data_IF_733838043190
#
_entry.id   IF_733838043190
#
_cell.length_a   1.000
_cell.length_b   1.000
_cell.length_c   1.000
_cell.angle_alpha   90.00
_cell.angle_beta   90.00
_cell.angle_gamma   90.00
#
_symmetry.space_group_name_H-M   'P 1'
#
loop_
_entity.id
_entity.type
_entity.pdbx_description
1 polymer ?
#
# COMPACT_ATOMS: atom_id res chain seq x y z
N UNK A 1 20.40 23.14 -33.73
CA UNK A 1 21.02 22.56 -32.47
C UNK A 1 21.38 23.64 -31.19
N UNK A 2 21.09 22.77 -30.24
CA UNK A 2 20.67 21.61 -29.32
C UNK A 2 20.01 21.83 -28.28
N UNK A 3 19.13 21.32 -28.05
CA UNK A 3 18.67 20.40 -26.63
C UNK A 3 16.90 19.65 -26.64
N UNK A 4 17.09 18.55 -27.37
CA UNK A 4 16.27 17.52 -27.25
C UNK A 4 16.89 16.43 -26.32
N UNK A 5 16.43 16.87 -24.86
CA UNK A 5 16.79 15.85 -23.66
C UNK A 5 15.92 14.89 -23.99
N UNK A 6 16.11 13.98 -24.67
CA UNK A 6 15.28 12.74 -24.84
C UNK A 6 15.17 12.54 -23.56
N UNK A 7 13.57 11.89 -23.13
CA UNK A 7 13.20 11.68 -21.86
C UNK A 7 13.60 9.95 -21.67
N UNK A 8 14.77 9.55 -21.21
CA UNK A 8 15.59 8.42 -20.94
C UNK A 8 14.33 7.34 -20.08
N UNK A 9 13.41 7.94 -19.75
CA UNK A 9 12.46 7.39 -18.67
C UNK A 9 10.93 7.43 -19.68
N UNK A 10 10.73 7.47 -20.74
CA UNK A 10 9.42 7.62 -21.23
C UNK A 10 9.11 5.87 -21.52
N UNK A 11 8.21 5.72 -20.62
CA UNK A 11 7.87 4.31 -20.57
C UNK A 11 6.22 4.54 -21.56
N UNK A 12 6.00 3.84 -23.00
CA UNK A 12 4.95 3.25 -23.35
C UNK A 12 4.25 3.55 -22.84
N UNK A 13 2.85 3.19 -23.40
CA UNK A 13 1.44 2.86 -22.38
C UNK A 13 1.57 1.78 -23.40
N UNK A 14 1.01 0.30 -22.31
CA UNK A 14 1.30 -0.96 -22.98
C UNK A 14 -0.50 -1.66 -22.43
N UNK A 15 -0.35 -2.92 -23.42
CA UNK A 15 -1.60 -3.68 -22.59
C UNK A 15 -1.10 -5.24 -23.54
N UNK A 16 -1.55 -6.13 -22.57
CA UNK A 16 -0.97 -7.29 -22.68
C UNK A 16 -2.30 -7.93 -22.11
N UNK A 17 -2.77 -8.79 -22.71
CA UNK A 17 -4.29 -10.21 -22.86
C UNK A 17 -3.65 -11.05 -23.17
N UNK A 18 -3.64 -12.24 -22.13
CA UNK A 18 -3.59 -13.43 -22.59
C UNK A 18 -4.69 -14.45 -23.80
N UNK A 19 -4.17 -14.14 -24.64
CA UNK A 19 -5.68 -14.60 -26.09
C UNK A 19 -5.91 -15.77 -25.24
N UNK A 20 -5.40 -16.88 -25.01
CA UNK A 20 -6.11 -17.98 -24.69
C UNK A 20 -7.58 -17.77 -23.72
N UNK A 21 -7.32 -16.21 -22.98
CA UNK A 21 -9.05 -16.18 -22.30
C UNK A 21 -10.00 -15.19 -22.96
N UNK A 22 -9.49 -15.20 -24.46
CA UNK A 22 -10.83 -14.35 -25.25
C UNK A 22 -11.44 -15.02 -25.29
N UNK A 23 -12.79 -14.41 -25.77
CA UNK A 23 -13.86 -15.38 -26.04
C UNK A 23 -14.53 -14.29 -27.25
N UNK A 24 -14.94 -15.00 -28.24
CA UNK A 24 -15.53 -14.18 -29.20
C UNK A 24 -17.10 -13.53 -29.27
N UNK A 25 -17.12 -12.56 -29.51
CA UNK A 25 -18.81 -11.95 -29.14
C UNK A 25 -18.16 -11.09 -27.03
N UNK A 26 -17.04 -11.25 -26.75
CA UNK A 26 -17.18 -10.94 -25.02
C UNK A 26 -16.61 -9.73 -25.21
N UNK A 27 -16.78 -8.85 -24.67
CA UNK A 27 -16.02 -7.34 -24.87
C UNK A 27 -15.05 -7.16 -23.54
N UNK A 28 -13.99 -6.61 -23.57
CA UNK A 28 -12.40 -6.20 -22.39
C UNK A 28 -12.71 -5.10 -22.39
N UNK A 29 -12.59 -4.51 -21.07
CA UNK A 29 -12.14 -3.09 -21.04
C UNK A 29 -10.40 -3.09 -20.62
N UNK A 30 -10.22 -1.93 -21.80
CA UNK A 30 -8.72 -1.89 -21.74
C UNK A 30 -7.63 -1.11 -20.47
N UNK A 31 -7.12 -1.27 -19.48
CA UNK A 31 -6.44 -0.25 -18.52
C UNK A 31 -4.92 0.13 -19.63
N UNK A 32 -5.26 1.38 -20.14
CA UNK A 32 -3.76 2.08 -20.71
C UNK A 32 -3.30 2.78 -19.95
N UNK A 33 -2.12 2.23 -19.29
CA UNK A 33 -1.10 2.83 -18.66
C UNK A 33 0.53 2.46 -19.33
N UNK A 34 1.24 3.22 -18.52
CA UNK A 34 2.68 3.23 -18.92
C UNK A 34 2.80 1.55 -17.96
N UNK A 35 3.60 0.56 -18.66
CA UNK A 35 3.71 -0.98 -18.35
C UNK A 35 4.18 -0.90 -16.73
N UNK A 36 5.39 0.54 -16.52
CA UNK A 36 6.29 0.35 -15.34
C UNK A 36 5.14 0.68 -14.50
N UNK A 37 3.88 1.05 -14.20
CA UNK A 37 2.97 1.85 -13.05
C UNK A 37 1.97 0.18 -13.26
N UNK A 38 1.95 -1.21 -13.58
CA UNK A 38 1.18 -1.99 -13.47
C UNK A 38 1.21 -3.24 -12.18
N UNK A 39 2.72 -3.07 -11.91
CA UNK A 39 3.15 -3.62 -11.01
C UNK A 39 3.27 -2.93 -9.59
N UNK A 40 3.33 -1.32 -9.53
CA UNK A 40 3.27 -1.23 -8.34
C UNK A 40 1.73 -0.65 -7.83
N UNK A 41 0.84 -0.32 -8.89
CA UNK A 41 -0.45 -0.74 -8.54
C UNK A 41 -0.91 -1.74 -8.15
N UNK A 42 -0.65 -2.90 -8.72
CA UNK A 42 -0.68 -4.29 -7.91
C UNK A 42 -0.53 -4.12 -6.75
N UNK A 43 1.20 -3.87 -6.54
CA UNK A 43 1.65 -3.90 -4.97
C UNK A 43 1.35 -2.70 -3.96
N UNK A 44 0.24 -1.65 -4.52
CA UNK A 44 0.04 -1.03 -3.19
C UNK A 44 -1.67 -1.96 -3.12
N UNK A 45 -1.95 -2.50 -4.07
CA UNK A 45 -3.24 -3.30 -3.37
C UNK A 45 -3.19 -3.99 -2.27
N UNK A 46 -1.76 -5.30 -2.76
CA UNK A 46 -1.63 -6.26 -2.05
C UNK A 46 -1.13 -5.92 -0.77
N UNK A 47 -0.55 -5.05 -0.68
CA UNK A 47 0.50 -4.30 0.92
C UNK A 47 -0.86 -3.82 1.81
N UNK A 48 -1.98 -3.40 0.94
CA UNK A 48 -3.03 -2.75 1.62
C UNK A 48 -4.07 -3.31 2.64
N UNK A 49 -4.20 -4.88 1.71
CA UNK A 49 -4.73 -6.37 2.06
C UNK A 49 -4.60 -6.80 3.38
N UNK A 50 -2.73 -6.68 2.87
CA UNK A 50 -2.28 -7.43 4.55
C UNK A 50 -2.04 -6.55 5.48
N UNK A 51 -2.23 -4.95 5.52
CA UNK A 51 -2.10 -3.78 6.37
C UNK A 51 -4.01 -4.14 7.07
N UNK A 52 -4.48 -4.51 6.20
CA UNK A 52 -5.77 -4.45 6.77
C UNK A 52 -6.17 -5.88 7.77
N UNK A 53 -5.73 -6.93 7.56
CA UNK A 53 -5.29 -8.12 8.13
C UNK A 53 -4.39 -7.26 9.19
N UNK A 54 -3.21 -7.25 9.32
CA UNK A 54 -2.88 -6.98 10.83
C UNK A 54 -3.42 -6.02 11.61
N UNK A 55 -4.30 -4.78 10.84
CA UNK A 55 -4.94 -4.25 11.67
C UNK A 55 -6.21 -4.41 12.50
N UNK A 56 -7.10 -5.54 11.54
CA UNK A 56 -7.99 -6.17 12.11
C UNK A 56 -7.66 -6.98 13.32
N UNK A 57 -6.33 -8.01 12.92
CA UNK A 57 -5.95 -8.57 14.30
C UNK A 57 -5.23 -7.71 15.37
N UNK A 58 -4.52 -6.56 15.27
CA UNK A 58 -4.64 -5.47 16.60
C UNK A 58 -5.53 -5.07 17.03
N UNK A 59 -6.59 -4.32 16.44
CA UNK A 59 -7.95 -4.23 17.00
C UNK A 59 -8.24 -5.07 17.64
N UNK A 60 -8.57 -6.57 17.59
CA UNK A 60 -9.47 -7.62 18.03
C UNK A 60 -8.11 -7.71 19.27
N UNK A 61 -7.28 -7.65 19.52
CA UNK A 61 -6.10 -7.99 20.37
C UNK A 61 -7.02 -6.78 21.70
N UNK A 62 -6.69 -5.32 20.90
CA UNK A 62 -7.19 -4.57 22.12
C UNK A 62 -8.59 -4.37 22.70
N UNK A 63 -9.85 -5.40 21.39
CA UNK A 63 -10.87 -5.75 22.35
C UNK A 63 -11.31 -6.27 23.48
N UNK A 64 -10.16 -7.35 22.82
CA UNK A 64 -10.03 -8.84 24.04
C UNK A 64 -9.48 -7.77 25.28
N UNK A 65 -8.16 -7.38 25.14
CA UNK A 65 -7.78 -6.60 25.98
C UNK A 65 -8.78 -5.59 26.95
N UNK A 66 -9.48 -5.01 26.29
CA UNK A 66 -10.51 -4.14 27.11
C UNK A 66 -11.75 -4.77 27.75
N UNK A 67 -12.13 -5.74 26.60
CA UNK A 67 -12.71 -6.48 27.68
C UNK A 67 -12.60 -7.42 28.73
N UNK A 68 -11.12 -8.05 28.43
CA UNK A 68 -10.73 -8.98 29.79
C UNK A 68 -10.40 -8.09 31.34
N UNK A 69 -10.25 -6.66 31.20
CA UNK A 69 -9.91 -5.50 31.77
C UNK A 69 -11.41 -5.31 32.72
N UNK A 70 -12.67 -5.33 32.02
CA UNK A 70 -13.90 -5.43 32.58
C UNK A 70 -14.91 -3.97 32.21
N UNK A 71 -14.29 -4.11 30.86
CA UNK A 71 -14.59 -2.49 30.13
C UNK A 71 -16.22 -3.32 29.25
N UNK A 72 -17.10 -2.65 29.03
CA UNK A 72 -18.04 -2.54 28.08
C UNK A 72 -18.71 -2.32 27.19
N UNK A 73 -17.48 -1.55 26.35
CA UNK A 73 -17.61 -1.12 25.01
C UNK A 73 -18.26 -1.87 23.92
N UNK A 74 -19.45 -1.48 22.96
CA UNK A 74 -20.57 -2.19 22.28
C UNK A 74 -19.45 -2.26 20.64
N UNK A 75 -18.69 -3.72 21.06
CA UNK A 75 -17.79 -3.92 19.91
C UNK A 75 -18.78 -4.78 18.77
N UNK A 76 -20.23 -5.16 18.53
CA UNK A 76 -20.21 -5.83 17.84
C UNK A 76 -20.40 -5.90 16.50
N UNK A 77 -19.81 -7.37 15.80
CA UNK A 77 -20.07 -6.82 14.42
C UNK A 77 -19.37 -5.70 14.15
N UNK A 78 -18.24 -5.68 14.48
CA UNK A 78 -16.90 -4.43 14.41
C UNK A 78 -16.37 -4.79 12.62
N UNK A 79 -15.80 -5.95 12.61
CA UNK A 79 -15.02 -6.60 11.48
C UNK A 79 -16.02 -6.23 10.10
N UNK A 80 -17.43 -5.89 9.97
CA UNK A 80 -18.15 -5.82 8.90
C UNK A 80 -18.16 -4.10 8.48
N UNK A 81 -17.56 -3.33 9.59
CA UNK A 81 -17.51 -1.85 9.60
C UNK A 81 -16.14 -1.42 8.76
N UNK A 82 -17.06 -0.39 7.93
CA UNK A 82 -15.67 0.04 7.03
C UNK A 82 -14.66 0.63 7.51
N UNK A 83 -13.11 1.02 7.03
CA UNK A 83 -12.22 1.27 7.66
C UNK A 83 -12.17 2.25 8.48
N UNK A 84 -12.82 3.18 8.46
CA UNK A 84 -13.12 4.51 8.64
C UNK A 84 -13.63 4.62 10.38
N UNK A 85 -14.75 3.32 10.37
CA UNK A 85 -15.13 3.23 11.92
C UNK A 85 -14.38 2.14 12.47
N UNK A 86 -13.93 1.21 12.07
CA UNK A 86 -12.90 0.26 12.82
C UNK A 86 -11.83 1.28 13.35
N UNK A 87 -11.18 2.06 12.63
CA UNK A 87 -10.63 3.51 13.11
C UNK A 87 -10.49 4.05 14.20
N UNK A 88 -12.15 4.29 13.91
CA UNK A 88 -12.52 5.20 15.05
C UNK A 88 -12.47 4.68 16.43
N UNK A 89 -12.86 3.22 16.02
CA UNK A 89 -12.84 1.97 17.42
C UNK A 89 -11.61 1.77 17.91
N UNK A 90 -10.03 1.65 17.12
CA UNK A 90 -9.59 1.15 17.10
C UNK A 90 -8.51 2.42 18.33
N UNK A 91 -9.08 3.94 17.61
CA UNK A 91 -8.23 4.94 18.57
C UNK A 91 -9.19 5.36 19.49
N UNK A 92 -10.46 5.07 19.88
CA UNK A 92 -11.26 4.97 21.10
C UNK A 92 -10.42 4.35 22.27
N UNK A 93 -10.50 3.11 21.67
CA UNK A 93 -9.75 1.58 22.64
C UNK A 93 -8.32 2.67 23.35
N UNK A 94 -7.60 3.13 22.10
CA UNK A 94 -5.94 3.15 22.29
C UNK A 94 -6.19 4.84 23.37
N UNK A 95 -7.32 5.63 23.12
CA UNK A 95 -7.04 6.96 23.77
C UNK A 95 -7.94 6.87 25.32
N UNK A 96 -8.88 5.51 25.49
CA UNK A 96 -9.39 5.79 26.93
C UNK A 96 -8.65 4.17 27.55
N UNK A 97 -8.26 3.42 27.08
CA UNK A 97 -8.44 1.81 27.52
C UNK A 97 -6.22 1.63 27.35
N UNK A 98 -5.92 1.97 26.56
CA UNK A 98 -4.44 1.48 26.76
C UNK A 98 -3.85 2.87 27.04
N UNK A 99 -4.32 4.28 27.18
CA UNK A 99 -3.21 5.08 27.30
C UNK A 99 -3.09 5.04 29.17
N UNK A 100 -4.51 4.68 29.87
CA UNK A 100 -4.69 4.67 31.07
C UNK A 100 -3.69 3.97 32.13
N UNK A 101 -2.84 2.67 31.08
CA UNK A 101 -1.49 1.89 31.84
C UNK A 101 -0.78 2.28 30.68
N UNK A 102 -0.21 2.37 29.35
CA UNK A 102 0.94 2.54 28.62
C UNK A 102 0.17 3.76 27.44
N UNK A 103 0.26 4.97 27.88
CA UNK A 103 0.48 6.38 26.90
C UNK A 103 1.13 6.84 26.37
N UNK A 104 2.26 5.79 26.28
CA UNK A 104 3.05 5.87 25.10
C UNK A 104 2.98 5.11 23.82
N UNK A 105 2.47 3.45 24.25
CA UNK A 105 2.13 3.02 23.14
C UNK A 105 0.62 3.53 22.54
N UNK A 106 -0.12 4.18 23.29
CA UNK A 106 -1.72 4.51 22.69
C UNK A 106 -1.07 5.47 21.83
N UNK A 107 0.03 6.92 22.34
CA UNK A 107 0.04 7.81 21.11
C UNK A 107 0.51 7.16 20.02
N UNK A 108 1.67 6.28 20.33
CA UNK A 108 2.32 5.78 18.84
C UNK A 108 1.46 5.44 17.86
N UNK A 109 0.37 4.39 18.38
CA UNK A 109 -0.51 3.33 17.95
C UNK A 109 -1.42 4.33 17.02
N UNK A 110 -2.13 5.49 18.06
CA UNK A 110 -3.11 6.36 17.35
C UNK A 110 -2.47 7.31 16.36
N UNK A 111 -0.91 8.00 16.34
CA UNK A 111 -0.44 8.57 15.54
C UNK A 111 -0.20 7.39 14.22
N UNK A 112 0.26 6.13 14.16
CA UNK A 112 0.76 5.28 12.58
C UNK A 112 -1.06 5.28 12.29
N UNK A 113 -2.00 5.11 13.49
CA UNK A 113 -2.97 5.04 12.53
C UNK A 113 -3.92 6.17 11.38
N UNK A 114 -3.44 7.35 12.04
CA UNK A 114 -3.89 8.85 11.73
C UNK A 114 -3.47 8.71 10.11
N UNK A 115 -1.57 8.13 10.52
CA UNK A 115 -0.91 8.52 8.77
C UNK A 115 -1.59 7.13 7.64
N UNK A 116 -2.22 6.26 8.13
CA UNK A 116 -2.86 5.31 7.39
C UNK A 116 -4.36 5.84 6.93
N UNK A 117 -4.66 6.65 7.17
CA UNK A 117 -5.63 7.50 6.82
C UNK A 117 -5.58 8.13 5.10
N UNK A 118 -4.41 8.33 5.60
CA UNK A 118 -3.67 9.50 4.02
C UNK A 118 -3.83 8.13 2.91
N UNK A 119 -2.87 7.15 3.88
CA UNK A 119 -2.43 6.22 3.08
C UNK A 119 -3.86 5.48 1.93
N UNK A 120 -4.91 5.31 2.76
CA UNK A 120 -6.34 4.76 2.51
C UNK A 120 -6.37 5.52 1.45
N UNK A 121 -6.90 6.90 1.52
CA UNK A 121 -7.29 7.99 0.61
C UNK A 121 -6.50 7.77 -0.94
N UNK A 122 -6.09 7.58 -0.67
CA UNK A 122 -4.41 7.62 -1.98
C UNK A 122 -4.48 6.23 -2.39
N UNK A 123 -4.88 5.59 -1.97
CA UNK A 123 -4.64 3.89 -1.86
C UNK A 123 -6.31 3.58 -2.50
N UNK A 124 -7.50 4.20 -2.43
CA UNK A 124 -8.58 4.14 -3.32
C UNK A 124 -8.61 4.54 -4.18
N UNK A 125 -8.28 5.71 -4.39
CA UNK A 125 -7.91 6.64 -5.73
C UNK A 125 -7.18 5.22 -6.51
N UNK A 126 -6.08 4.93 -6.25
CA UNK A 126 -5.37 3.93 -7.41
C UNK A 126 -6.44 2.50 -7.39
N UNK A 127 -7.21 2.37 -6.39
CA UNK A 127 -7.61 0.72 -6.67
C UNK A 127 -9.26 0.92 -7.38
N UNK A 128 -9.85 2.17 -7.00
CA UNK A 128 -11.44 2.36 -7.06
C UNK A 128 -11.48 3.52 -8.27
N UNK A 129 -10.27 4.39 -8.22
CA UNK A 129 -10.49 5.52 -9.14
C UNK A 129 -10.46 4.89 -10.54
N UNK A 130 -11.21 6.10 -11.46
CA UNK A 130 -10.67 6.49 -12.91
C UNK A 130 -9.87 6.70 -13.40
N UNK A 131 -8.94 6.18 -14.08
CA UNK A 131 -7.47 6.84 -14.79
C UNK A 131 -7.59 7.96 -15.74
N UNK A 132 -7.29 9.02 -15.93
CA UNK A 132 -6.77 9.49 -17.18
C UNK A 132 -5.77 10.02 -17.09
N UNK A 133 -5.36 10.30 -18.21
CA UNK A 133 -4.11 10.44 -19.15
C UNK A 133 -4.22 11.55 -20.58
N UNK A 134 -3.12 11.58 -20.93
CA UNK A 134 -3.05 12.51 -22.41
C UNK A 134 -2.32 11.65 -23.22
N UNK A 135 -2.28 10.91 -24.13
CA UNK A 135 -1.14 10.91 -25.37
C UNK A 135 -0.71 11.82 -26.58
N UNK A 136 -0.35 12.05 -26.85
CA UNK A 136 0.07 13.36 -27.54
C UNK A 136 0.00 12.60 -28.96
N UNK A 137 -0.67 13.53 -30.13
CA UNK A 137 -0.29 13.29 -32.00
C UNK A 137 1.24 12.35 -31.90
N UNK A 138 0.71 11.53 -32.41
CA UNK A 138 1.60 10.59 -33.14
C UNK A 138 2.96 10.10 -32.05
N UNK A 139 1.84 9.71 -30.94
CA UNK A 139 3.49 9.24 -29.91
C UNK A 139 2.36 8.04 -29.27
N UNK A 140 2.68 7.24 -28.27
CA UNK A 140 2.78 6.06 -27.55
C UNK A 140 2.64 6.04 -26.19
N UNK A 141 3.12 7.95 -25.80
CA UNK A 141 3.55 7.48 -24.67
C UNK A 141 2.64 8.70 -24.33
N UNK A 142 1.73 8.16 -22.72
CA UNK A 142 1.13 8.58 -21.27
C UNK A 142 1.32 9.61 -20.79
N UNK A 143 1.08 10.51 -20.80
CA UNK A 143 1.59 11.83 -20.00
C UNK A 143 0.12 12.64 -19.14
N UNK A 144 1.21 12.53 -18.10
CA UNK A 144 -0.09 13.60 -17.17
C UNK A 144 -1.24 12.55 -16.87
N UNK A 145 -0.52 11.30 -16.28
CA UNK A 145 -1.47 10.48 -15.79
C UNK A 145 -2.07 10.54 -14.08
N UNK A 146 -3.22 10.57 -14.07
CA UNK A 146 -3.72 10.41 -12.53
C UNK A 146 -4.97 9.83 -12.68
N UNK A 147 -5.13 9.54 -11.22
CA UNK A 147 -6.74 8.74 -10.39
C UNK A 147 -7.53 9.82 -10.30
N UNK A 148 -8.42 9.39 -10.23
CA UNK A 148 -9.88 10.39 -10.00
C UNK A 148 -10.75 9.74 -9.43
N UNK A 149 -11.48 10.15 -8.02
CA UNK A 149 -12.96 9.53 -7.42
C UNK A 149 -13.90 10.43 -7.81
N UNK A 150 -14.91 10.06 -8.67
CA UNK A 150 -16.17 10.53 -9.19
C UNK A 150 -16.86 10.68 -7.13
N UNK A 151 -17.17 9.93 -6.58
CA UNK A 151 -17.49 10.23 -5.52
C UNK A 151 -17.14 10.94 -4.77
N UNK A 152 -15.92 11.98 -4.65
CA UNK A 152 -14.93 12.80 -3.47
C UNK A 152 -14.37 13.91 -4.45
N UNK A 153 -14.67 14.07 -5.63
CA UNK A 153 -13.99 15.07 -7.03
C UNK A 153 -12.63 14.79 -6.68
N UNK A 154 -11.66 13.66 -6.28
CA UNK A 154 -10.46 13.90 -5.70
C UNK A 154 -9.41 14.01 -7.19
N UNK A 155 -9.02 14.54 -7.37
CA UNK A 155 -7.96 14.38 -8.35
C UNK A 155 -6.35 13.90 -7.99
N UNK A 156 -6.13 12.36 -8.00
CA UNK A 156 -4.45 12.88 -7.26
C UNK A 156 -3.60 12.34 -8.67
N UNK A 157 -2.77 13.29 -9.34
CA UNK A 157 -1.30 12.84 -10.36
C UNK A 157 -0.65 12.06 -9.56
N UNK A 158 -0.26 11.18 -10.43
CA UNK A 158 0.87 10.06 -10.15
C UNK A 158 1.62 9.63 -11.39
N UNK A 159 2.86 8.92 -11.02
CA UNK A 159 3.87 8.37 -11.90
C UNK A 159 4.56 7.33 -10.72
N UNK A 160 5.93 6.37 -11.67
CA UNK A 160 5.91 5.48 -11.00
C UNK A 160 6.58 5.59 -9.78
N UNK A 161 7.38 6.61 -9.56
CA UNK A 161 7.93 7.21 -8.15
C UNK A 161 7.02 7.26 -6.63
N UNK A 162 5.86 7.92 -6.98
CA UNK A 162 4.37 7.98 -6.43
C UNK A 162 4.15 6.86 -6.17
N UNK A 163 3.78 6.27 -7.04
CA UNK A 163 3.18 4.64 -7.15
C UNK A 163 4.21 3.25 -5.86
N UNK A 164 5.35 3.38 -6.64
CA UNK A 164 6.28 3.06 -5.71
C UNK A 164 6.51 3.45 -4.02
N UNK A 165 6.27 5.02 -3.49
CA UNK A 165 6.29 5.12 -2.05
C UNK A 165 5.15 5.26 -1.74
N UNK A 166 4.07 4.76 -2.49
CA UNK A 166 2.74 4.38 -1.31
C UNK A 166 3.05 3.38 -0.93
N UNK A 167 3.12 2.24 -1.77
CA UNK A 167 3.10 0.39 -1.23
C UNK A 167 4.58 0.40 -0.57
N UNK A 168 5.68 1.27 -0.43
CA UNK A 168 6.66 1.24 0.97
C UNK A 168 5.83 2.09 2.11
N UNK A 169 5.29 2.99 1.80
CA UNK A 169 4.64 3.79 2.87
C UNK A 169 3.75 2.62 3.66
N UNK A 170 2.92 1.88 3.01
CA UNK A 170 2.09 1.11 3.60
C UNK A 170 2.63 0.15 4.07
N UNK A 171 3.83 -0.57 3.50
CA UNK A 171 5.15 -1.69 4.08
C UNK A 171 4.82 -0.82 5.43
N UNK A 172 5.75 0.10 5.56
CA UNK A 172 6.31 0.49 6.57
C UNK A 172 5.97 0.86 7.58
N UNK A 173 4.53 1.51 7.67
CA UNK A 173 2.99 1.78 8.65
C UNK A 173 2.58 0.60 9.18
N UNK A 174 2.38 -0.57 8.11
CA UNK A 174 2.39 -2.16 8.60
C UNK A 174 3.45 -2.25 10.04
N UNK A 175 4.70 -1.97 9.33
CA UNK A 175 5.37 -2.75 10.23
C UNK A 175 5.77 -2.06 11.46
N UNK A 176 5.69 -0.46 11.28
CA UNK A 176 5.37 0.16 12.49
C UNK A 176 4.14 -0.43 13.53
N UNK A 177 3.15 -0.61 12.86
CA UNK A 177 1.65 -1.30 13.46
C UNK A 177 2.07 -2.37 14.30
N UNK A 178 2.74 -3.13 13.90
CA UNK A 178 3.55 -4.14 14.43
C UNK A 178 3.90 -4.51 15.53
N UNK A 179 4.94 -3.72 15.23
CA UNK A 179 6.53 -3.40 16.22
C UNK A 179 5.59 -2.51 17.35
N UNK A 180 4.99 -1.54 17.12
CA UNK A 180 4.27 -0.92 18.34
C UNK A 180 3.50 -1.98 19.17
N UNK A 181 2.49 -2.74 18.58
CA UNK A 181 1.67 -3.63 19.20
C UNK A 181 2.43 -4.46 20.06
N UNK A 182 3.77 -4.95 19.27
CA UNK A 182 4.11 -6.71 20.39
C UNK A 182 4.76 -5.59 21.48
N UNK A 183 5.23 -3.97 21.85
CA UNK A 183 5.33 -4.04 22.88
C UNK A 183 4.54 -4.49 24.08
N UNK A 184 3.12 -4.69 23.72
CA UNK A 184 2.36 -5.09 24.85
C UNK A 184 1.34 -5.77 25.15
N UNK A 185 1.11 -6.50 23.38
CA UNK A 185 0.04 -7.06 22.81
C UNK A 185 0.94 -8.41 21.90
N UNK A 186 0.26 -9.50 21.24
CA UNK A 186 1.14 -10.14 20.59
C UNK A 186 -0.28 -10.30 19.27
N UNK A 187 0.26 -9.91 17.80
CA UNK A 187 -0.36 -10.08 16.79
C UNK A 187 0.03 -11.89 16.32
N UNK A 188 -0.93 -12.24 15.59
CA UNK A 188 -1.18 -13.57 15.40
C UNK A 188 -1.41 -13.69 13.85
N UNK A 189 -0.31 -14.65 13.24
CA UNK A 189 -0.82 -14.40 11.86
C UNK A 189 0.97 -14.56 11.08
N UNK A 190 1.20 -15.08 9.90
CA UNK A 190 2.08 -15.29 9.14
C UNK A 190 2.90 -13.97 7.92
N UNK A 191 3.53 -13.29 9.40
CA UNK A 191 3.62 -12.18 8.57
C UNK A 191 5.47 -12.03 9.15
N UNK A 192 6.28 -11.45 8.05
CA UNK A 192 7.63 -10.94 8.27
C UNK A 192 8.11 -9.32 8.14
N UNK A 193 8.50 -9.12 9.39
CA UNK A 193 9.17 -7.60 9.63
C UNK A 193 10.31 -7.73 9.16
N UNK A 194 11.01 -7.49 8.03
CA UNK A 194 12.48 -7.26 7.75
C UNK A 194 13.33 -5.93 8.41
N UNK A 195 14.11 -5.34 9.04
CA UNK A 195 14.84 -4.36 8.90
C UNK A 195 15.11 -3.88 7.35
N UNK A 196 15.13 -2.68 7.19
CA UNK A 196 15.53 -1.97 5.72
C UNK A 196 16.93 -2.24 5.33
N UNK A 197 17.64 -2.25 6.39
CA UNK A 197 19.27 -2.71 6.64
C UNK A 197 19.53 -3.90 5.87
N UNK A 198 18.49 -5.16 6.38
CA UNK A 198 18.62 -6.48 6.12
C UNK A 198 18.31 -6.19 4.40
N UNK A 199 17.46 -5.54 4.10
CA UNK A 199 17.02 -5.86 3.11
C UNK A 199 17.99 -5.43 1.74
N UNK A 200 18.53 -3.98 2.01
CA UNK A 200 19.52 -3.57 1.72
C UNK A 200 21.12 -4.45 1.50
N UNK A 201 21.18 -4.76 2.98
CA UNK A 201 22.01 -5.96 2.95
C UNK A 201 21.38 -7.01 2.19
N UNK A 202 20.86 -7.68 1.55
CA UNK A 202 20.06 -8.83 0.59
C UNK A 202 20.57 -8.56 -0.86
N UNK A 203 20.38 -6.94 -0.94
CA UNK A 203 20.44 -6.64 -2.16
C UNK A 203 21.88 -6.51 -2.79
N UNK A 204 22.66 -5.99 -1.93
CA UNK A 204 24.71 -5.46 -1.78
C UNK A 204 24.96 -7.43 -2.04
N UNK A 205 24.85 -8.37 -1.11
CA UNK A 205 25.09 -9.37 -1.13
C UNK A 205 24.83 -10.54 -1.83
N UNK A 206 23.50 -10.80 -2.74
CA UNK A 206 22.92 -11.20 -3.62
C UNK A 206 22.81 -10.96 -5.00
N UNK A 207 22.62 -11.73 -5.87
CA UNK A 207 22.45 -11.32 -7.73
C UNK A 207 21.21 -11.04 -7.69
N UNK A 208 20.31 -9.66 -6.95
CA UNK A 208 19.28 -9.45 -7.13
C UNK A 208 19.12 -8.30 -8.65
N UNK A 209 18.16 -8.69 -9.61
CA UNK A 209 18.22 -8.07 -10.94
C UNK A 209 18.24 -6.77 -10.79
N UNK A 210 17.17 -6.20 -10.03
CA UNK A 210 17.30 -4.53 -9.57
C UNK A 210 18.52 -3.68 -9.10
N UNK A 211 19.62 -4.48 -8.40
CA UNK A 211 20.63 -4.07 -7.55
C UNK A 211 21.66 -5.21 -7.55
N UNK A 212 22.33 -5.45 -8.80
CA UNK A 212 23.20 -6.44 -9.28
C UNK A 212 24.26 -6.64 -8.26
N UNK A 213 24.89 -6.78 -7.73
CA UNK A 213 26.56 -6.46 -7.15
C UNK A 213 27.03 -6.87 -8.00
N UNK A 214 28.20 -6.58 -9.02
CA UNK A 214 28.78 -6.38 -9.79
C UNK A 214 29.83 -8.14 -9.60
N UNK A 215 30.23 -7.76 -8.31
CA UNK A 215 31.59 -8.83 -7.83
C UNK A 215 30.54 -10.50 -8.20
N UNK A 216 28.92 -10.27 -7.80
CA UNK A 216 28.49 -11.52 -7.89
C UNK A 216 27.74 -11.81 -9.04
N UNK A 217 27.65 -11.09 -10.15
CA UNK A 217 27.17 -11.79 -11.30
C UNK A 217 27.54 -13.07 -11.82
N UNK A 218 26.91 -14.12 -12.08
CA UNK A 218 27.00 -14.89 -12.81
C UNK A 218 28.19 -14.87 -13.86
N UNK A 219 29.35 -15.61 -13.73
CA UNK A 219 30.05 -15.88 -14.91
C UNK A 219 29.25 -16.65 -15.84
N UNK A 220 29.43 -15.32 -16.91
CA UNK A 220 27.85 -16.36 -18.23
C UNK A 220 28.21 -17.71 -18.54
N UNK A 221 26.58 -18.03 -18.84
CA UNK A 221 26.58 -18.97 -19.21
C UNK A 221 26.54 -18.94 -20.52
#
# INVERSE_FOLDING_TARGET
MTDITSPKNAVPASISFDVKYMQKGKHSVILILPEAYHAPIGLIVAYWGNFEVIFDSCLEGLIIGEIDDGKVRETKGWKHKGFKKRRELFKDICDEWLASWDPAAAAKLTSIIDSASHLHSRRNLIDHGTYGYTIPAQSSIAKGCYAYSNATEEKMPFDEHILKKIYHDISHTTANLVRTFSSFGKVEGQFHTLPDSEILRIYRETTHPWNPNPAKRPTEL
#
